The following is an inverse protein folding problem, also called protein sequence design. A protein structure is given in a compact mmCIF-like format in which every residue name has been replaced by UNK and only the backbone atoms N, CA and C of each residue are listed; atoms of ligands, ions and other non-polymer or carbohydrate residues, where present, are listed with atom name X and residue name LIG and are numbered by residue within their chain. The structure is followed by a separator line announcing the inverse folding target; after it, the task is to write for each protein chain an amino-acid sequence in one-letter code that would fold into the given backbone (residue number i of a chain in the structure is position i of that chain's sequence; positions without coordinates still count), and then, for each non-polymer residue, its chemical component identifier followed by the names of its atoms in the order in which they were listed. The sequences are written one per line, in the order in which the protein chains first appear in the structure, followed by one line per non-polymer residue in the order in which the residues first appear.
data_IF_285725404377
#
_entry.id   IF_285725404377
#
_cell.length_a   1.000
_cell.length_b   1.000
_cell.length_c   1.000
_cell.angle_alpha   90.00
_cell.angle_beta   90.00
_cell.angle_gamma   90.00
#
_symmetry.space_group_name_H-M   'P 1'
#
loop_
_entity.id
_entity.type
_entity.pdbx_description
1 polymer ?
#
# COMPACT_ATOMS: atom_id res chain seq x y z
N UNK A 1 -9.37 -29.54 -5.24
CA UNK A 1 -9.62 -28.73 -4.34
C UNK A 1 -8.96 -27.46 -5.62
N UNK A 2 -10.49 -26.65 -6.21
CA UNK A 2 -10.38 -25.65 -6.92
C UNK A 2 -9.89 -24.27 -6.47
N UNK A 3 -8.99 -23.25 -6.53
CA UNK A 3 -8.44 -22.53 -6.27
C UNK A 3 -8.31 -21.10 -7.52
N UNK A 4 -9.07 -19.71 -7.13
CA UNK A 4 -9.01 -18.53 -8.19
C UNK A 4 -8.00 -17.79 -7.84
N UNK A 5 -6.60 -17.97 -9.66
CA UNK A 5 -5.56 -17.40 -9.25
C UNK A 5 -5.70 -15.73 -9.73
N UNK A 6 -5.16 -15.18 -8.92
CA UNK A 6 -5.55 -13.66 -9.27
C UNK A 6 -3.63 -13.50 -9.54
N UNK A 7 -3.43 -12.45 -11.25
CA UNK A 7 -2.43 -11.98 -11.06
C UNK A 7 -2.20 -10.36 -11.78
N UNK A 8 -1.65 -9.70 -10.52
CA UNK A 8 -1.73 -8.35 -10.40
C UNK A 8 0.06 -7.54 -10.61
N UNK A 9 0.02 -7.23 -11.38
CA UNK A 9 1.47 -6.35 -12.14
C UNK A 9 1.06 -4.94 -12.30
N UNK A 10 2.06 -4.08 -11.47
CA UNK A 10 2.26 -3.10 -11.24
C UNK A 10 3.41 -1.78 -11.67
N UNK A 11 3.84 -1.12 -12.36
CA UNK A 11 5.10 -0.62 -12.22
C UNK A 11 6.12 0.05 -10.91
N UNK A 12 5.25 0.38 -9.76
CA UNK A 12 5.21 0.61 -8.77
C UNK A 12 4.25 0.07 -7.68
N UNK A 13 4.79 0.10 -6.47
CA UNK A 13 4.08 -0.91 -5.13
C UNK A 13 4.53 -0.37 -4.17
N UNK A 14 3.82 0.33 -3.23
CA UNK A 14 4.67 0.89 -1.54
C UNK A 14 3.42 -0.17 -0.59
N UNK A 15 4.00 -0.49 0.63
CA UNK A 15 3.19 -1.27 1.63
C UNK A 15 3.56 -0.61 2.86
N UNK A 16 2.24 0.25 3.23
CA UNK A 16 2.65 1.14 3.84
C UNK A 16 2.89 0.55 5.43
N UNK A 17 4.42 1.01 5.90
CA UNK A 17 4.68 1.04 7.62
C UNK A 17 3.89 1.70 8.65
N UNK A 18 3.39 0.74 9.62
CA UNK A 18 1.98 1.55 10.38
C UNK A 18 2.98 2.47 11.58
N UNK A 19 4.70 2.61 11.60
CA UNK A 19 4.51 3.23 13.34
C UNK A 19 4.71 4.20 12.38
N UNK A 20 5.81 5.22 11.31
CA UNK A 20 5.59 6.01 10.58
C UNK A 20 4.75 6.50 9.70
N UNK A 21 4.68 8.05 10.37
CA UNK A 21 3.45 8.69 9.39
C UNK A 21 4.10 9.68 8.80
N UNK A 22 5.27 10.26 9.05
CA UNK A 22 5.79 11.59 9.28
C UNK A 22 7.60 11.90 8.70
N UNK A 23 7.50 12.49 7.50
CA UNK A 23 8.87 12.50 6.89
C UNK A 23 9.36 11.36 5.73
N UNK A 24 9.34 9.99 6.21
CA UNK A 24 9.73 9.07 5.12
C UNK A 24 8.53 7.97 5.26
N UNK A 25 8.48 7.75 4.01
CA UNK A 25 7.48 6.78 3.99
C UNK A 25 8.20 4.98 3.99
N UNK A 26 8.23 4.43 4.71
CA UNK A 26 9.37 3.56 4.04
C UNK A 26 8.17 2.59 3.79
N UNK A 27 8.05 1.70 2.64
CA UNK A 27 7.54 0.50 2.24
C UNK A 27 7.99 -1.00 3.05
N UNK A 28 7.22 -1.55 3.84
CA UNK A 28 7.39 -3.00 3.71
C UNK A 28 7.76 -4.16 2.59
N UNK A 29 8.35 -5.14 2.60
CA UNK A 29 9.32 -5.38 1.80
C UNK A 29 8.24 -6.78 0.54
N UNK A 30 7.04 -6.57 1.75
CA UNK A 30 6.19 -7.93 1.26
C UNK A 30 4.58 -7.16 1.01
N UNK A 31 3.64 -7.15 0.49
CA UNK A 31 2.02 -6.42 1.03
C UNK A 31 2.11 -7.48 1.89
N UNK A 32 1.43 -6.40 3.39
CA UNK A 32 0.83 -7.20 4.12
C UNK A 32 -0.58 -7.93 3.85
N UNK A 33 -0.95 -9.04 4.54
CA UNK A 33 -2.28 -9.34 4.64
C UNK A 33 -3.49 -8.01 4.59
N UNK A 34 -3.39 -7.16 5.61
CA UNK A 34 -4.02 -6.25 5.60
C UNK A 34 -4.55 -4.92 3.90
N UNK A 35 -3.25 -4.67 3.31
CA UNK A 35 -3.49 -5.13 2.25
C UNK A 35 -4.32 -5.66 0.84
N UNK A 36 -4.02 -6.99 0.68
CA UNK A 36 -4.75 -7.69 0.13
C UNK A 36 -6.29 -8.00 0.42
N UNK A 37 -6.55 -8.35 1.60
CA UNK A 37 -7.66 -7.87 1.90
C UNK A 37 -8.36 -6.85 2.15
N UNK A 38 -7.78 -5.63 2.15
CA UNK A 38 -7.85 -4.41 1.64
C UNK A 38 -8.07 -4.33 0.24
N UNK A 39 -7.88 -4.85 -1.00
CA UNK A 39 -7.50 -5.02 -2.24
C UNK A 39 -8.75 -5.83 -2.67
N UNK A 40 -9.18 -6.70 -1.88
CA UNK A 40 -10.15 -7.85 -1.82
C UNK A 40 -11.53 -6.67 -1.28
N UNK A 41 -11.72 -6.49 -0.49
CA UNK A 41 -12.49 -5.92 0.33
C UNK A 41 -13.01 -4.27 -0.91
N UNK A 42 -12.46 -4.09 -1.06
CA UNK A 42 -12.72 -2.56 -2.45
C UNK A 42 -13.11 -2.94 -3.19
N UNK A 43 -12.64 -4.17 -3.91
CA UNK A 43 -13.38 -5.08 -5.11
C UNK A 43 -14.79 -5.60 -4.98
N UNK A 44 -15.04 -5.73 -3.65
CA UNK A 44 -16.36 -6.79 -3.32
C UNK A 44 -17.79 -5.52 -3.03
N UNK A 45 -16.82 -4.63 -2.42
CA UNK A 45 -17.25 -3.39 -2.19
C UNK A 45 -18.07 -3.37 -0.48
N UNK A 46 -17.67 -4.54 0.34
CA UNK A 46 -17.63 -4.34 1.53
C UNK A 46 -16.73 -4.91 2.19
N UNK A 47 -16.50 -5.21 3.53
CA UNK A 47 -15.10 -5.63 4.33
C UNK A 47 -14.72 -7.04 4.12
N UNK A 48 -13.97 -7.75 4.06
CA UNK A 48 -13.54 -8.95 3.95
C UNK A 48 -12.52 -9.45 4.89
N UNK A 49 -12.73 -10.23 5.51
CA UNK A 49 -12.02 -10.99 6.72
C UNK A 49 -11.23 -12.65 6.23
N UNK A 50 -10.01 -12.49 7.03
CA UNK A 50 -9.49 -13.88 7.06
C UNK A 50 -10.82 -15.03 7.29
N UNK A 51 -11.36 -14.97 7.75
CA UNK A 51 -12.86 -15.69 7.57
C UNK A 51 -13.60 -15.94 6.95
N UNK A 52 -13.49 -15.17 5.99
CA UNK A 52 -14.66 -15.04 4.82
C UNK A 52 -14.31 -16.02 3.18
N UNK A 53 -12.34 -15.84 3.50
CA UNK A 53 -11.73 -16.11 2.15
C UNK A 53 -9.87 -16.24 2.85
N UNK A 54 -9.79 -17.63 2.92
CA UNK A 54 -8.41 -17.53 2.71
C UNK A 54 -7.43 -17.45 1.73
N UNK A 55 -6.54 -16.58 1.91
CA UNK A 55 -5.52 -16.44 0.71
C UNK A 55 -4.45 -16.15 1.35
N UNK A 56 -3.55 -16.71 -0.27
CA UNK A 56 -2.09 -17.40 -0.34
C UNK A 56 -1.65 -16.31 -1.24
N UNK A 57 -0.43 -15.97 -1.05
CA UNK A 57 0.27 -14.98 -2.45
C UNK A 57 1.65 -15.31 -2.49
N UNK A 58 2.34 -14.81 -3.76
CA UNK A 58 4.12 -14.97 -3.83
C UNK A 58 3.87 -13.51 -4.63
N UNK A 59 4.95 -12.54 -3.68
CA UNK A 59 5.47 -11.12 -4.30
C UNK A 59 6.85 -11.20 -4.72
N UNK A 60 6.74 -10.67 -6.22
CA UNK A 60 8.21 -10.62 -6.83
C UNK A 60 8.02 -9.05 -7.34
N UNK A 61 9.29 -8.63 -7.18
CA UNK A 61 9.71 -7.37 -7.58
C UNK A 61 11.02 -7.23 -8.39
N UNK A 62 11.89 -6.70 -9.29
CA UNK A 62 12.51 -6.38 -9.64
C UNK A 62 13.87 -5.76 -9.35
N UNK A 63 12.74 -4.61 -8.67
CA UNK A 63 13.54 -3.47 -7.69
C UNK A 63 12.99 -2.67 -6.81
N UNK A 64 13.65 -2.14 -6.04
CA UNK A 64 13.17 -1.19 -4.71
C UNK A 64 13.82 0.49 -5.03
N UNK A 65 13.07 1.19 -4.73
CA UNK A 65 13.09 2.89 -5.09
C UNK A 65 12.97 3.62 -4.14
N UNK A 66 13.11 4.70 -4.44
CA UNK A 66 12.90 5.85 -2.84
C UNK A 66 11.98 7.13 -3.86
N UNK A 67 10.77 6.75 -3.75
CA UNK A 67 10.00 8.20 -4.39
C UNK A 67 9.77 9.37 -3.40
N UNK A 68 10.52 10.42 -4.30
CA UNK A 68 10.63 11.96 -3.78
C UNK A 68 9.55 12.53 -3.53
N UNK A 69 9.07 12.92 -2.72
CA UNK A 69 7.15 13.56 -2.67
C UNK A 69 7.61 15.03 -1.74
N UNK A 70 6.81 16.16 -2.62
CA UNK A 70 6.99 17.46 -1.87
C UNK A 70 5.95 17.88 -1.64
N UNK A 71 5.59 17.80 -0.36
CA UNK A 71 3.83 18.33 -0.09
C UNK A 71 4.11 19.67 0.38
N UNK A 72 2.95 20.41 -0.12
CA UNK A 72 2.62 22.07 -0.15
C UNK A 72 1.33 21.67 0.50
N UNK A 73 1.45 22.52 2.07
CA UNK A 73 0.12 22.28 3.07
C UNK A 73 -0.19 24.11 2.81
N UNK A 74 -1.33 24.48 2.54
CA UNK A 74 -2.48 25.44 2.24
C UNK A 74 -3.38 25.75 3.47
N UNK A 75 -2.84 27.00 4.06
CA UNK A 75 -3.35 27.69 5.19
C UNK A 75 -3.82 28.66 4.91
N UNK A 76 -4.49 29.92 5.48
CA UNK A 76 -5.41 31.15 4.90
C UNK A 76 -4.10 31.93 5.33
N UNK A 77 -3.19 32.29 4.54
CA UNK A 77 -2.25 33.29 4.72
C UNK A 77 -1.09 32.46 5.22
N UNK A 78 -0.74 31.52 4.73
CA UNK A 78 0.83 30.81 4.76
C UNK A 78 0.25 29.56 4.31
N UNK A 79 1.95 29.14 3.06
CA UNK A 79 2.06 28.06 3.02
C UNK A 79 2.84 27.46 3.33
N UNK A 80 3.23 26.29 4.34
CA UNK A 80 3.94 25.43 4.64
C UNK A 80 4.54 24.37 3.26
N UNK A 81 5.91 24.23 3.65
CA UNK A 81 6.47 22.89 2.70
C UNK A 81 7.11 21.58 3.28
N UNK A 82 6.76 20.81 3.63
CA UNK A 82 7.03 19.71 4.12
C UNK A 82 7.47 18.68 3.19
N UNK A 83 8.93 18.27 2.74
CA UNK A 83 9.55 17.66 2.22
C UNK A 83 9.32 16.10 2.60
N UNK A 84 8.86 14.50 2.08
CA UNK A 84 8.58 13.60 1.96
C UNK A 84 9.32 12.68 1.18
N UNK A 85 10.56 12.12 1.92
CA UNK A 85 11.55 11.63 1.42
C UNK A 85 11.11 9.77 1.53
#
# INVERSE_FOLDING_TARGET
MSFYRIKITSWTSSFRYPIFVYGYQPTLPVPPYSTIYGLISAACGKPISPEDVDVKYVFKSDAKGIDLETIYEWEIGRISKSNVV
#
